data_IF_432442143323
#
_entry.id   IF_432442143323
#
_cell.length_a   1.000
_cell.length_b   1.000
_cell.length_c   1.000
_cell.angle_alpha   90.00
_cell.angle_beta   90.00
_cell.angle_gamma   90.00
#
_symmetry.space_group_name_H-M   'P 1'
#
loop_
_entity.id
_entity.type
_entity.pdbx_description
1 polymer ?
#
# COMPACT_ATOMS: atom_id res chain seq x y z
N UNK A 1 -3.05 3.67 11.59
CA UNK A 1 -2.65 4.21 10.29
C UNK A 1 -4.11 5.40 9.73
N UNK A 2 -3.92 5.75 8.54
CA UNK A 2 -5.18 6.18 7.99
C UNK A 2 -5.70 4.72 6.76
N UNK A 3 -6.73 4.67 6.31
CA UNK A 3 -7.22 3.92 5.31
C UNK A 3 -6.43 4.19 3.80
N UNK A 4 -5.75 3.96 3.34
CA UNK A 4 -5.30 3.84 1.94
C UNK A 4 -6.09 3.56 1.02
N UNK A 5 -6.50 4.72 0.20
CA UNK A 5 -7.44 4.72 -0.71
C UNK A 5 -8.84 4.42 -0.53
N UNK A 6 -8.72 4.06 0.96
CA UNK A 6 -10.77 3.96 1.85
C UNK A 6 -10.60 2.12 1.79
N UNK A 7 -9.47 1.46 1.99
CA UNK A 7 -8.82 0.38 1.98
C UNK A 7 -8.83 -0.19 0.02
N UNK A 8 -7.74 -1.36 0.24
CA UNK A 8 -7.63 -2.62 -0.54
C UNK A 8 -8.97 -2.64 -0.98
N UNK A 9 -9.33 -2.58 -2.61
CA UNK A 9 -9.83 -2.82 -3.23
C UNK A 9 -11.37 -2.68 -2.89
N UNK A 10 -11.83 -1.13 -2.71
CA UNK A 10 -12.74 -1.26 -1.32
C UNK A 10 -13.92 -0.10 -1.84
N UNK A 11 -13.04 0.88 -2.80
CA UNK A 11 -13.59 2.21 -3.03
C UNK A 11 -12.98 2.73 -4.20
N UNK A 12 -11.99 2.67 -4.46
CA UNK A 12 -11.00 2.98 -5.81
C UNK A 12 -10.07 1.87 -6.54
N UNK A 13 -10.37 2.02 -8.16
CA UNK A 13 -9.68 1.30 -9.34
C UNK A 13 -8.70 2.20 -9.83
N UNK A 14 -7.63 1.59 -10.02
CA UNK A 14 -7.11 2.09 -11.39
C UNK A 14 -6.95 1.33 -12.50
N UNK A 15 -7.03 2.09 -14.10
CA UNK A 15 -6.93 1.59 -15.31
C UNK A 15 -5.48 1.59 -15.49
N UNK A 16 -4.43 1.05 -15.79
CA UNK A 16 -3.36 1.55 -16.86
C UNK A 16 -3.46 1.89 -18.27
N UNK A 17 -2.22 2.55 -18.74
CA UNK A 17 -2.60 2.54 -20.38
C UNK A 17 -3.00 1.17 -21.19
N UNK A 18 -2.24 -0.06 -20.54
CA UNK A 18 -2.09 -1.20 -20.84
C UNK A 18 -3.07 -1.75 -21.02
N UNK A 19 -4.10 -1.49 -20.06
CA UNK A 19 -5.52 -2.36 -19.53
C UNK A 19 -5.70 -2.70 -18.38
N UNK A 20 -4.28 -2.81 -17.87
CA UNK A 20 -4.26 -3.78 -16.67
C UNK A 20 -5.11 -2.76 -15.60
N UNK A 21 -5.88 -3.24 -14.83
CA UNK A 21 -6.56 -3.17 -13.18
C UNK A 21 -6.00 -3.16 -12.50
N UNK A 22 -5.71 -2.10 -11.23
CA UNK A 22 -5.60 -1.94 -9.65
C UNK A 22 -5.98 -1.40 -9.04
N UNK A 23 -5.94 -2.54 -7.83
CA UNK A 23 -6.20 -1.96 -6.50
C UNK A 23 -5.78 -0.54 -5.67
N UNK A 24 -4.63 0.04 -6.07
CA UNK A 24 -4.27 1.11 -6.20
C UNK A 24 -3.01 1.80 -7.39
N UNK A 25 -2.62 2.49 -7.03
CA UNK A 25 -1.35 3.18 -8.09
C UNK A 25 -0.35 2.63 -8.22
N UNK A 26 0.12 1.97 -6.66
CA UNK A 26 1.39 1.36 -6.38
C UNK A 26 1.38 0.11 -6.50
N UNK A 27 0.18 -0.64 -6.68
CA UNK A 27 0.12 -2.22 -6.86
C UNK A 27 0.78 -3.19 -7.23
N UNK A 28 1.79 -2.36 -8.25
CA UNK A 28 2.52 -3.53 -9.37
C UNK A 28 3.73 -3.29 -8.04
N UNK A 29 4.09 -2.32 -7.35
CA UNK A 29 5.60 -2.57 -6.79
C UNK A 29 5.39 -3.59 -5.87
N UNK A 30 4.22 -4.39 -5.60
CA UNK A 30 4.01 -5.46 -4.92
C UNK A 30 4.20 -6.60 -5.70
N UNK A 31 5.79 -6.85 -5.71
CA UNK A 31 6.03 -8.57 -6.17
C UNK A 31 5.09 -9.62 -5.82
N UNK A 32 5.03 -10.37 -6.90
CA UNK A 32 4.23 -11.56 -6.94
C UNK A 32 2.67 -11.24 -7.46
N UNK A 33 2.17 -10.27 -7.45
CA UNK A 33 1.15 -9.68 -8.02
C UNK A 33 0.53 -10.07 -9.02
N UNK A 34 -0.43 -10.85 -10.08
CA UNK A 34 -0.70 -10.21 -11.19
C UNK A 34 -2.10 -9.96 -11.59
N UNK A 35 -1.93 -9.14 -12.57
CA UNK A 35 -2.95 -8.13 -12.93
C UNK A 35 -3.93 -8.12 -13.59
N UNK A 36 -5.11 -8.51 -13.69
CA UNK A 36 -6.14 -8.74 -14.52
C UNK A 36 -6.14 -7.45 -16.15
N UNK A 37 -7.00 -7.53 -17.31
CA UNK A 37 -7.06 -6.05 -18.18
C UNK A 37 -8.53 -6.13 -18.42
N UNK A 38 -8.90 -5.09 -18.60
CA UNK A 38 -10.10 -5.35 -18.90
C UNK A 38 -10.51 -5.19 -20.59
N UNK A 39 -9.26 -5.47 -21.62
CA UNK A 39 -9.13 -6.44 -22.71
C UNK A 39 -9.64 -7.94 -22.81
N UNK A 40 -9.29 -8.48 -21.45
CA UNK A 40 -9.59 -9.66 -21.75
C UNK A 40 -10.61 -10.33 -20.65
N UNK A 41 -11.01 -9.14 -19.67
CA UNK A 41 -12.15 -9.57 -18.85
C UNK A 41 -13.50 -8.72 -18.12
N UNK A 42 -14.24 -8.87 -18.10
CA UNK A 42 -15.34 -7.10 -17.91
C UNK A 42 -14.48 -6.86 -16.49
N UNK A 43 -14.80 -5.52 -15.84
CA UNK A 43 -14.61 -4.47 -15.24
C UNK A 43 -15.35 -5.54 -14.32
N UNK A 44 -16.33 -5.61 -13.75
CA UNK A 44 -17.13 -6.19 -12.98
C UNK A 44 -16.49 -7.52 -12.43
N UNK A 45 -16.10 -8.51 -13.28
CA UNK A 45 -15.61 -9.41 -12.98
C UNK A 45 -14.22 -9.06 -12.17
N UNK A 46 -13.47 -8.54 -12.55
CA UNK A 46 -11.81 -8.06 -12.09
C UNK A 46 -11.93 -7.17 -10.80
N UNK A 47 -13.29 -6.44 -10.73
CA UNK A 47 -13.56 -5.87 -9.36
C UNK A 47 -13.87 -6.79 -8.22
N UNK A 48 -14.71 -7.81 -8.73
CA UNK A 48 -15.55 -8.91 -7.39
C UNK A 48 -14.66 -10.12 -7.63
N UNK A 49 -14.18 -11.05 -8.35
CA UNK A 49 -13.50 -11.53 -8.44
C UNK A 49 -12.04 -12.22 -8.76
N UNK A 50 -11.08 -10.79 -8.96
CA UNK A 50 -10.14 -11.19 -9.24
C UNK A 50 -9.14 -11.32 -8.15
N UNK A 51 -8.18 -12.24 -8.39
CA UNK A 51 -7.54 -12.27 -6.91
C UNK A 51 -6.77 -10.92 -6.37
N UNK A 52 -6.29 -10.44 -7.01
CA UNK A 52 -5.28 -9.30 -7.38
C UNK A 52 -6.08 -7.71 -6.24
N UNK A 53 -7.25 -7.82 -6.55
CA UNK A 53 -8.46 -7.54 -5.72
C UNK A 53 -8.86 -7.85 -4.48
N UNK A 54 -8.76 -9.29 -4.64
CA UNK A 54 -9.33 -9.86 -3.53
C UNK A 54 -8.25 -10.56 -2.03
N UNK A 55 -7.00 -10.11 -2.74
CA UNK A 55 -5.69 -10.61 -1.58
C UNK A 55 -5.92 -10.13 -0.66
N UNK A 56 -5.80 -8.65 -0.50
CA UNK A 56 -6.08 -8.24 0.70
C UNK A 56 -7.49 -6.90 0.88
N UNK A 57 -8.37 -7.60 0.20
CA UNK A 57 -9.41 -7.22 0.35
C UNK A 57 -10.27 -7.93 1.98
N UNK A 58 -10.96 -7.34 2.23
CA UNK A 58 -11.42 -7.44 4.10
C UNK A 58 -10.74 -7.52 4.92
N UNK A 59 -11.14 -8.53 6.38
CA UNK A 59 -9.78 -8.94 7.19
C UNK A 59 -9.40 -10.31 7.13
N UNK A 60 -9.40 -11.17 6.50
CA UNK A 60 -9.18 -12.47 6.75
C UNK A 60 -8.05 -12.65 6.55
N UNK A 61 -7.14 -11.92 6.07
CA UNK A 61 -6.13 -11.92 5.40
C UNK A 61 -5.11 -11.37 6.56
N UNK A 62 -5.57 -10.74 7.57
CA UNK A 62 -4.63 -9.52 8.50
C UNK A 62 -4.20 -10.81 8.98
N UNK A 63 -2.50 -10.40 9.55
CA UNK A 63 -1.84 -11.24 10.73
C UNK A 63 -2.23 -9.97 12.14
N UNK A 64 -1.57 -10.84 12.98
CA UNK A 64 -1.28 -10.07 14.38
C UNK A 64 -0.10 -8.58 14.22
N UNK A 65 -0.93 -7.83 14.65
CA UNK A 65 -2.12 -7.37 15.67
C UNK A 65 -3.63 -7.21 14.73
N UNK A 66 -3.16 -7.04 13.73
CA UNK A 66 -4.16 -6.41 13.26
C UNK A 66 -5.79 -7.35 12.75
N UNK A 67 -4.95 -9.03 12.91
CA UNK A 67 -6.27 -9.98 12.87
C UNK A 67 -7.00 -9.63 14.44
N UNK A 68 -6.75 -9.36 15.58
CA UNK A 68 -7.30 -9.07 16.78
C UNK A 68 -7.91 -7.58 17.12
N UNK A 69 -7.09 -6.76 16.18
CA UNK A 69 -7.71 -5.20 16.45
C UNK A 69 -9.00 -4.44 16.27
N UNK A 70 -9.78 -3.83 17.28
CA UNK A 70 -10.41 -3.40 17.20
C UNK A 70 -10.95 -2.31 16.19
N UNK A 71 -9.82 -1.60 14.73
CA UNK A 71 -9.75 -0.78 14.32
C UNK A 71 -9.63 -1.57 12.85
N UNK A 72 -9.37 -2.86 13.13
CA UNK A 72 -9.49 -3.91 11.93
C UNK A 72 -10.04 -3.50 10.53
N UNK A 73 -11.48 -2.64 10.76
CA UNK A 73 -12.56 -3.11 9.77
C UNK A 73 -12.70 -1.03 9.68
N UNK A 74 -11.75 -0.07 10.32
CA UNK A 74 -12.13 1.23 10.19
C UNK A 74 -10.52 1.77 9.29
N UNK A 75 -9.48 1.12 9.41
CA UNK A 75 -8.56 1.61 8.70
C UNK A 75 -7.86 0.52 7.88
N UNK A 76 -8.27 -0.74 7.88
CA UNK A 76 -8.04 -1.76 7.33
C UNK A 76 -6.42 -2.42 6.78
N UNK A 77 -5.80 -2.01 8.35
CA UNK A 77 -4.34 -2.44 8.59
C UNK A 77 -3.68 -1.38 8.18
N UNK A 78 -4.17 0.01 7.22
CA UNK A 78 -3.30 0.85 6.70
C UNK A 78 -2.71 0.38 4.70
N UNK A 79 -1.68 1.00 4.38
CA UNK A 79 -1.37 0.68 3.12
C UNK A 79 -0.44 -0.76 2.73
N UNK A 80 -0.29 -1.47 1.56
CA UNK A 80 -0.25 -2.49 1.28
C UNK A 80 1.27 -2.45 0.67
N UNK A 81 1.17 -1.42 -0.01
CA UNK A 81 2.35 -0.69 -0.79
C UNK A 81 2.95 -0.59 0.26
N UNK A 82 2.99 0.37 0.79
CA UNK A 82 4.23 1.03 2.14
C UNK A 82 4.44 -0.26 3.08
N UNK A 83 3.85 -1.35 3.43
CA UNK A 83 4.17 -2.54 4.29
C UNK A 83 4.96 -3.16 3.24
N UNK A 84 4.98 -3.68 2.54
CA UNK A 84 6.00 -4.09 1.32
C UNK A 84 7.35 -3.54 0.79
N UNK A 85 6.94 -2.08 0.69
CA UNK A 85 8.29 -1.47 0.54
C UNK A 85 9.12 -1.46 2.02
N UNK A 86 8.81 -1.40 2.95
CA UNK A 86 9.35 -0.85 4.10
C UNK A 86 9.79 -2.28 4.99
N UNK A 87 9.13 -3.50 4.59
CA UNK A 87 9.33 -4.61 5.58
C UNK A 87 9.40 -5.75 4.30
N UNK A 88 9.10 -5.70 3.06
CA UNK A 88 9.12 -6.73 2.40
C UNK A 88 8.30 -7.58 2.12
N UNK A 89 7.14 -7.51 2.98
CA UNK A 89 5.83 -8.30 2.74
C UNK A 89 4.41 -7.43 3.18
N UNK A 90 3.77 -7.24 2.24
CA UNK A 90 2.27 -6.69 1.70
C UNK A 90 1.75 -6.86 2.66
N UNK A 91 1.67 -7.99 3.17
CA UNK A 91 0.75 -9.05 4.30
C UNK A 91 0.98 -8.34 5.82
N UNK A 92 1.98 -7.20 6.10
CA UNK A 92 2.63 -7.36 7.52
C UNK A 92 1.82 -5.61 7.56
N UNK A 93 1.29 -5.78 8.66
CA UNK A 93 0.87 -4.62 9.22
C UNK A 93 2.05 -3.41 8.66
N UNK A 94 1.24 -2.07 8.22
CA UNK A 94 1.90 -0.98 8.00
C UNK A 94 2.41 -0.53 9.56
N UNK A 95 3.75 -0.23 9.08
CA UNK A 95 4.99 0.45 9.91
C UNK A 95 4.69 1.78 10.69
N UNK A 96 3.67 2.56 9.61
CA UNK A 96 2.65 3.94 10.47
C UNK A 96 1.88 3.51 11.42
N UNK A 97 1.57 2.36 11.84
CA UNK A 97 0.72 1.73 12.83
C UNK A 97 2.23 1.99 13.92
N UNK A 98 1.09 2.17 15.42
CA UNK A 98 2.55 2.40 15.86
C UNK A 98 1.99 1.07 17.26
N UNK A 99 1.80 0.02 16.47
CA UNK A 99 1.25 -1.24 17.19
C UNK A 99 2.53 -2.18 16.37
N UNK A 100 2.82 -1.99 15.05
CA UNK A 100 3.83 -2.66 13.98
C UNK A 100 4.86 -3.16 14.55
N UNK A 101 5.55 -4.01 14.46
CA UNK A 101 5.99 -5.29 15.11
C UNK A 101 7.66 -4.57 14.12
N UNK A 102 6.83 -3.81 13.21
CA UNK A 102 8.38 -3.26 11.84
C UNK A 102 8.32 -1.68 12.18
N UNK A 103 7.79 -1.00 13.39
CA UNK A 103 7.30 0.56 13.55
C UNK A 103 9.23 1.12 13.46
N UNK A 104 10.04 0.17 13.93
CA UNK A 104 11.61 0.97 13.65
C UNK A 104 12.20 1.45 12.44
N UNK A 105 11.61 0.75 11.30
CA UNK A 105 12.02 1.00 9.74
C UNK A 105 12.26 2.37 9.84
N UNK A 106 10.98 2.77 10.47
CA UNK A 106 10.54 4.49 9.97
C UNK A 106 11.61 5.60 11.27
N UNK A 107 12.34 4.56 12.23
CA UNK A 107 12.84 5.85 13.01
C UNK A 107 14.41 6.08 12.90
N UNK A 108 15.24 5.25 11.80
CA UNK A 108 16.07 6.10 10.95
C UNK A 108 15.57 7.58 10.09
N UNK A 109 14.65 7.69 9.36
CA UNK A 109 14.53 8.55 8.73
C UNK A 109 13.62 9.70 9.75
N UNK A 110 13.03 9.25 10.62
CA UNK A 110 13.10 10.41 11.55
C UNK A 110 14.23 11.12 12.13
N UNK A 111 15.54 9.95 12.70
CA UNK A 111 16.79 10.49 13.37
C UNK A 111 17.65 11.18 12.55
N UNK A 112 17.42 11.24 10.99
CA UNK A 112 18.15 12.02 9.76
C UNK A 112 17.63 13.36 9.35
N UNK A 113 16.22 13.01 9.37
CA UNK A 113 15.04 14.79 9.21
C UNK A 113 15.18 15.47 10.73
N UNK A 114 15.77 14.96 11.82
CA UNK A 114 15.88 16.49 12.92
C UNK A 114 17.56 16.66 12.70
N UNK A 115 18.84 15.83 12.00
CA UNK A 115 19.49 16.82 11.71
C UNK A 115 19.91 17.73 11.03
N UNK A 116 20.67 18.86 11.39
CA UNK A 116 21.07 19.85 10.54
C UNK A 116 21.05 20.64 9.29
N UNK A 117 20.09 20.20 8.44
CA UNK A 117 20.23 20.21 6.68
C UNK A 117 21.64 20.28 6.01
N UNK A 118 21.84 20.54 5.48
CA UNK A 118 23.07 20.86 4.55
C UNK A 118 22.88 22.07 3.90
N UNK A 119 24.00 22.84 3.46
CA UNK A 119 23.71 24.42 2.58
C UNK A 119 22.72 23.46 1.49
N UNK A 120 22.09 24.54 1.18
CA UNK A 120 21.06 24.10 0.23
C UNK A 120 21.87 24.36 -1.60
N UNK A 121 21.93 23.58 -2.40
CA UNK A 121 22.22 24.10 -3.70
C UNK A 121 21.04 24.52 -4.52
N UNK A 122 20.64 25.63 -4.95
CA UNK A 122 19.51 25.68 -5.43
C UNK A 122 19.69 25.74 -7.12
N UNK A 123 18.92 24.97 -7.50
CA UNK A 123 19.03 25.20 -9.13
C UNK A 123 18.71 26.14 -9.66
N UNK A 124 19.78 26.84 -10.68
CA UNK A 124 18.64 27.51 -11.90
C UNK A 124 18.65 26.92 -12.95
N UNK A 125 17.59 27.38 -13.94
CA UNK A 125 17.28 27.33 -15.20
C UNK A 125 18.25 27.76 -15.82
N UNK A 126 18.88 27.37 -16.63
CA UNK A 126 20.09 28.01 -17.46
C UNK A 126 21.09 28.63 -17.07
N UNK A 127 21.97 27.89 -16.29
CA UNK A 127 23.14 27.92 -16.47
C UNK A 127 23.89 27.13 -17.32
#
# INVERSE_FOLDING_TARGET
PKSCMGGWGRQFLNITPSGKVLPCHAAESIAGLQFDSVKDKPLAWIWEESASFNLYRGTGWMPEPCRSCDRREIDWGGCRCQAFALTGDAANTDPACELSPHRDVLEMPLKESNAAAPEFIYRRIGA
#
